data_IF_752950480922
#
_entry.id   IF_752950480922
#
_cell.length_a   1.000
_cell.length_b   1.000
_cell.length_c   1.000
_cell.angle_alpha   90.00
_cell.angle_beta   90.00
_cell.angle_gamma   90.00
#
_symmetry.space_group_name_H-M   'P 1'
#
loop_
_entity.id
_entity.type
_entity.pdbx_description
1 polymer ?
#
# COMPACT_ATOMS: atom_id res chain seq x y z
N UNK A 1 28.24 -6.34 -17.93
CA UNK A 1 28.04 -5.88 -16.86
C UNK A 1 27.80 -4.67 -16.28
N UNK A 2 28.60 -3.12 -17.84
CA UNK A 2 28.33 -1.86 -17.75
C UNK A 2 27.04 -1.97 -18.30
N UNK A 3 26.00 -2.15 -18.85
CA UNK A 3 24.49 -1.74 -19.10
C UNK A 3 23.86 -2.30 -18.20
N UNK A 4 24.12 -3.50 -17.32
CA UNK A 4 22.95 -3.59 -16.40
C UNK A 4 22.76 -3.01 -15.33
N UNK A 5 24.27 -1.98 -15.09
CA UNK A 5 24.46 -1.01 -14.06
C UNK A 5 23.88 0.49 -14.57
N UNK A 6 23.73 0.54 -16.19
CA UNK A 6 23.20 1.58 -16.63
C UNK A 6 21.45 1.82 -16.72
N UNK A 7 20.99 -0.04 -16.63
CA UNK A 7 19.31 -0.18 -16.90
C UNK A 7 18.74 -0.47 -15.21
N UNK A 8 19.89 -0.10 -14.36
CA UNK A 8 19.70 -0.75 -12.87
C UNK A 8 19.57 1.09 -12.03
N UNK A 9 20.31 1.84 -13.22
CA UNK A 9 19.98 3.15 -12.93
C UNK A 9 18.92 4.03 -13.32
N UNK A 10 18.30 3.77 -14.57
CA UNK A 10 17.47 4.16 -15.06
C UNK A 10 16.08 3.57 -14.38
N UNK A 11 15.67 2.33 -14.39
CA UNK A 11 14.74 1.74 -13.49
C UNK A 11 14.68 2.52 -12.13
N UNK A 12 15.65 3.01 -11.17
CA UNK A 12 15.52 3.60 -10.28
C UNK A 12 15.12 4.84 -9.90
N UNK A 13 15.50 5.72 -11.34
CA UNK A 13 14.79 7.14 -11.31
C UNK A 13 13.46 7.01 -11.89
N UNK A 14 13.20 6.12 -13.23
CA UNK A 14 11.78 5.84 -13.36
C UNK A 14 10.71 5.74 -11.71
N UNK A 15 10.99 4.86 -11.12
CA UNK A 15 10.67 4.30 -9.98
C UNK A 15 10.66 5.50 -9.35
N UNK A 16 11.56 6.51 -8.77
CA UNK A 16 11.71 7.70 -8.13
C UNK A 16 10.67 8.61 -8.57
N UNK A 17 10.60 8.97 -9.48
CA UNK A 17 9.98 10.07 -10.01
C UNK A 17 8.60 9.82 -10.37
N UNK A 18 7.85 8.38 -10.30
CA UNK A 18 6.84 7.95 -10.34
C UNK A 18 5.81 7.78 -8.65
N UNK A 19 7.06 7.33 -7.73
CA UNK A 19 6.63 8.03 -6.63
C UNK A 19 6.85 9.74 -5.62
N UNK A 20 7.91 10.20 -6.53
CA UNK A 20 6.90 12.03 -6.37
C UNK A 20 5.75 11.96 -6.61
N UNK A 21 5.28 11.77 -7.70
CA UNK A 21 4.26 11.79 -7.97
C UNK A 21 2.74 11.11 -7.24
N UNK A 22 3.24 9.63 -7.10
CA UNK A 22 2.24 9.46 -6.08
C UNK A 22 2.24 9.37 -4.92
N UNK A 23 3.67 9.87 -4.38
CA UNK A 23 3.12 10.20 -2.70
C UNK A 23 2.13 11.59 -2.67
N UNK A 24 2.57 12.83 -3.09
CA UNK A 24 1.53 14.14 -2.87
C UNK A 24 -0.23 13.27 -2.53
N UNK A 25 -0.51 12.36 -3.80
CA UNK A 25 -1.52 12.19 -4.15
C UNK A 25 -2.10 11.31 -2.88
N UNK A 26 -1.34 10.53 -2.68
CA UNK A 26 -1.84 9.22 -1.43
C UNK A 26 -1.69 9.84 -0.07
N UNK A 27 -0.80 11.38 0.07
CA UNK A 27 -1.18 12.09 1.23
C UNK A 27 -2.48 12.40 1.29
N UNK A 28 -3.03 13.50 -0.14
CA UNK A 28 -4.29 14.34 -0.26
C UNK A 28 -5.22 13.07 0.00
N UNK A 29 -4.96 12.00 -0.09
CA UNK A 29 -6.15 11.29 0.11
C UNK A 29 -6.08 10.53 1.61
N UNK A 30 -5.01 10.61 2.33
CA UNK A 30 -4.85 10.03 3.80
C UNK A 30 -6.01 11.45 4.59
N UNK A 31 -5.30 12.85 4.10
CA UNK A 31 -5.86 13.79 4.62
C UNK A 31 -7.10 13.94 4.22
N UNK A 32 -8.08 13.53 2.86
CA UNK A 32 -9.14 13.60 3.05
C UNK A 32 -10.55 12.77 3.31
N UNK A 33 -9.79 11.51 3.62
CA UNK A 33 -10.13 10.12 4.66
C UNK A 33 -10.00 10.51 6.37
N UNK A 34 -9.39 11.13 6.38
CA UNK A 34 -9.38 12.08 7.55
C UNK A 34 -10.78 13.18 7.97
N UNK A 35 -11.17 13.82 7.10
CA UNK A 35 -11.79 14.99 7.01
C UNK A 35 -13.45 14.06 6.32
N UNK A 36 -13.48 13.10 5.72
CA UNK A 36 -15.02 12.53 5.54
C UNK A 36 -15.36 11.28 6.20
N UNK A 37 -14.70 10.37 7.31
CA UNK A 37 -14.63 9.81 7.89
C UNK A 37 -14.77 7.97 7.13
N UNK A 38 -13.51 8.30 6.07
CA UNK A 38 -13.26 7.07 5.57
C UNK A 38 -13.89 6.72 4.38
N UNK A 39 -15.07 7.63 4.05
CA UNK A 39 -15.65 7.56 2.50
C UNK A 39 -15.07 7.50 1.15
N UNK A 40 -14.08 8.63 1.48
CA UNK A 40 -13.29 8.92 0.38
C UNK A 40 -12.04 7.93 -0.06
N UNK A 41 -11.98 6.99 0.71
CA UNK A 41 -10.80 6.28 -0.08
C UNK A 41 -11.38 4.94 -0.83
N UNK A 42 -12.71 5.10 -1.24
CA UNK A 42 -13.06 4.51 -2.68
C UNK A 42 -12.32 4.76 -3.96
N UNK A 43 -12.39 4.25 -5.11
CA UNK A 43 -11.48 4.87 -6.11
C UNK A 43 -12.80 5.77 -6.92
N UNK A 44 -12.22 6.98 -6.76
CA UNK A 44 -12.99 8.37 -7.47
C UNK A 44 -11.93 9.49 -7.66
N UNK A 45 -10.44 9.14 -7.50
CA UNK A 45 -9.50 10.41 -8.47
C UNK A 45 -8.79 10.28 -9.38
N UNK A 46 -9.17 10.07 -10.81
CA UNK A 46 -8.77 9.71 -11.61
C UNK A 46 -7.22 9.65 -12.15
N UNK A 47 -6.87 11.26 -11.25
CA UNK A 47 -5.39 11.23 -11.28
C UNK A 47 -4.60 10.44 -10.86
N UNK A 48 -5.04 9.81 -9.37
CA UNK A 48 -4.15 8.63 -8.31
C UNK A 48 -4.48 7.71 -9.02
N UNK A 49 -5.80 7.19 -9.77
CA UNK A 49 -6.00 5.73 -10.79
C UNK A 49 -4.40 5.57 -12.01
N UNK A 50 -4.36 6.66 -12.48
CA UNK A 50 -3.12 6.50 -13.53
C UNK A 50 -1.93 6.32 -13.17
N UNK A 51 -1.53 7.58 -12.05
CA UNK A 51 -0.35 7.19 -11.04
C UNK A 51 0.04 5.73 -11.05
N UNK A 52 -1.33 5.42 -10.81
CA UNK A 52 -1.46 3.88 -9.61
C UNK A 52 -0.96 2.29 -11.08
N UNK A 53 -1.66 2.91 -11.91
CA UNK A 53 -1.70 2.30 -13.06
C UNK A 53 0.00 2.07 -13.72
N UNK A 54 0.31 3.23 -13.82
CA UNK A 54 1.84 3.89 -14.33
C UNK A 54 2.73 2.92 -13.79
N UNK A 55 2.68 2.44 -11.73
CA UNK A 55 3.65 2.21 -11.15
C UNK A 55 3.38 0.72 -11.25
N UNK A 56 1.78 0.54 -11.54
CA UNK A 56 2.22 -1.37 -11.84
C UNK A 56 2.74 -1.65 -13.12
N UNK A 57 2.90 -0.94 -14.43
CA UNK A 57 3.54 -1.59 -15.67
C UNK A 57 5.12 -0.97 -15.38
N UNK A 58 5.53 -0.26 -14.39
CA UNK A 58 6.97 -0.36 -14.04
C UNK A 58 7.42 -1.69 -12.84
N UNK A 59 6.26 -2.05 -12.04
CA UNK A 59 6.58 -3.42 -11.39
C UNK A 59 6.83 -4.85 -12.30
N UNK A 60 6.23 -5.15 -13.12
CA UNK A 60 6.53 -5.42 -14.43
C UNK A 60 8.00 -6.11 -14.44
N UNK A 61 8.55 -4.76 -14.21
CA UNK A 61 10.18 -4.79 -14.79
C UNK A 61 11.05 -4.63 -13.47
N UNK A 62 10.79 -4.00 -12.65
CA UNK A 62 11.22 -3.12 -11.45
C UNK A 62 10.46 -4.04 -9.93
N UNK A 63 10.05 -4.90 -9.83
CA UNK A 63 9.33 -4.94 -8.39
C UNK A 63 9.72 -4.66 -6.96
N UNK A 64 10.96 -5.24 -7.17
CA UNK A 64 11.17 -4.88 -6.17
C UNK A 64 12.00 -3.56 -5.54
N UNK A 65 12.67 -2.85 -6.34
CA UNK A 65 12.98 -1.22 -5.69
C UNK A 65 11.05 -0.32 -5.13
N UNK A 66 10.78 -0.74 -5.99
CA UNK A 66 8.90 -0.59 -6.40
C UNK A 66 8.23 -0.96 -5.05
N UNK A 67 8.47 -2.15 -4.48
CA UNK A 67 7.50 -2.43 -3.07
C UNK A 67 9.00 -2.40 -2.39
N UNK A 68 9.83 -2.14 -1.80
CA UNK A 68 10.92 -1.75 -1.35
C UNK A 68 10.80 0.33 -1.08
N UNK A 69 10.47 0.58 -2.16
CA UNK A 69 10.11 2.55 -1.77
C UNK A 69 8.44 2.29 -1.22
N UNK A 70 7.14 1.60 -1.38
CA UNK A 70 6.44 1.89 -0.79
C UNK A 70 6.20 1.39 0.53
N UNK A 71 6.68 0.52 1.02
CA UNK A 71 7.41 0.07 2.55
C UNK A 71 7.80 1.11 2.99
N UNK A 72 9.06 1.91 2.79
CA UNK A 72 9.67 3.10 3.24
C UNK A 72 8.48 4.37 3.19
N UNK A 73 8.06 4.05 2.16
CA UNK A 73 6.81 5.21 2.30
C UNK A 73 5.52 5.24 3.48
N UNK A 74 5.03 3.91 3.68
CA UNK A 74 4.26 3.18 4.45
C UNK A 74 4.75 3.52 5.90
N UNK A 75 5.90 3.11 6.42
CA UNK A 75 6.77 3.25 7.87
C UNK A 75 6.47 4.49 8.10
N UNK A 76 7.11 5.58 6.80
CA UNK A 76 7.00 7.43 7.43
C UNK A 76 5.65 7.69 7.27
N UNK A 77 4.42 7.41 6.84
CA UNK A 77 3.10 7.92 7.13
C UNK A 77 2.88 6.97 8.22
N UNK A 78 3.15 6.26 8.72
CA UNK A 78 2.34 5.39 10.34
C UNK A 78 2.25 5.79 11.09
N UNK A 79 1.58 6.68 11.78
CA UNK A 79 1.48 7.82 12.71
C UNK A 79 2.28 7.02 13.90
N UNK A 80 3.33 7.77 14.81
CA UNK A 80 4.24 7.73 16.05
C UNK A 80 3.01 8.88 17.18
N UNK A 81 2.25 8.44 17.15
CA UNK A 81 1.25 9.32 18.50
C UNK A 81 0.65 8.26 19.39
N UNK A 82 -0.66 9.29 19.71
CA UNK A 82 -1.43 8.43 20.86
C UNK A 82 -2.50 7.62 20.36
N UNK A 83 -2.99 6.58 21.00
CA UNK A 83 -3.92 5.69 20.82
C UNK A 83 -5.21 6.89 20.29
N UNK A 84 -5.69 7.23 19.62
CA UNK A 84 -6.68 8.03 19.72
C UNK A 84 -7.20 7.68 18.25
N UNK A 85 -8.91 7.93 17.77
CA UNK A 85 -9.53 7.78 16.73
C UNK A 85 -8.71 8.38 15.74
N UNK A 86 -8.56 9.31 15.67
CA UNK A 86 -7.76 10.46 14.76
C UNK A 86 -6.51 9.64 13.67
N UNK A 87 -5.54 8.92 15.24
CA UNK A 87 -4.44 8.42 14.58
C UNK A 87 -4.42 6.59 14.05
N UNK A 88 -5.77 6.07 14.87
CA UNK A 88 -6.23 4.96 13.75
C UNK A 88 -6.62 5.19 12.49
N UNK A 89 -7.49 6.12 12.42
CA UNK A 89 -7.98 6.58 11.06
C UNK A 89 -7.37 6.98 9.82
N UNK A 90 -6.13 7.81 10.50
CA UNK A 90 -4.71 7.86 9.76
C UNK A 90 -3.96 6.44 9.50
N UNK A 91 -3.80 5.64 10.50
CA UNK A 91 -3.52 4.45 10.27
C UNK A 91 -4.20 3.77 9.36
N UNK A 92 -5.04 3.14 9.55
CA UNK A 92 -6.42 2.57 8.35
C UNK A 92 -5.94 3.08 7.11
N UNK A 93 -6.02 4.17 7.07
CA UNK A 93 -5.67 5.07 5.57
C UNK A 93 -4.93 4.76 4.83
N UNK A 94 -3.94 4.83 5.74
CA UNK A 94 -2.20 4.60 4.92
C UNK A 94 -2.31 2.92 4.42
N UNK A 95 -2.19 2.01 5.74
CA UNK A 95 -2.90 0.68 4.93
C UNK A 95 -3.87 0.65 3.91
N UNK A 96 -5.25 1.12 4.02
CA UNK A 96 -5.92 0.96 2.86
C UNK A 96 -4.92 1.33 1.22
N UNK A 97 -4.37 2.38 1.32
CA UNK A 97 -3.56 2.77 0.36
C UNK A 97 -2.30 1.91 0.32
N UNK A 98 -1.55 1.70 0.87
CA UNK A 98 -0.49 0.26 0.85
C UNK A 98 -1.37 -0.91 0.03
N UNK A 99 -2.49 -1.02 0.87
CA UNK A 99 -2.85 -2.43 0.31
C UNK A 99 -3.52 -2.59 -0.76
N UNK A 100 -4.14 -0.94 -1.73
CA UNK A 100 -4.03 -1.04 -2.84
C UNK A 100 -3.16 -0.93 -4.18
N UNK A 101 -2.43 -0.52 -3.87
CA UNK A 101 -1.10 -0.15 -4.51
C UNK A 101 -0.31 -1.47 -4.76
N UNK A 102 0.04 -2.51 -3.49
CA UNK A 102 0.84 -3.89 -3.31
C UNK A 102 -0.66 -4.87 -4.59
N UNK A 103 -1.87 -4.60 -4.41
CA UNK A 103 -2.59 -5.21 -5.12
C UNK A 103 -2.43 -5.64 -6.61
N UNK A 104 -2.26 -3.84 -7.04
CA UNK A 104 -2.09 -3.56 -8.83
C UNK A 104 -0.47 -4.22 -8.93
N UNK A 105 0.47 -3.95 -8.07
CA UNK A 105 1.79 -4.24 -8.18
C UNK A 105 1.50 -5.89 -8.48
N UNK A 106 0.99 -6.66 -7.18
CA UNK A 106 1.28 -8.82 -7.90
C UNK A 106 0.68 -8.42 -8.77
N UNK A 107 -0.40 -8.11 -9.02
CA UNK A 107 -1.40 -8.50 -10.33
C UNK A 107 -0.33 -8.13 -11.53
N UNK A 108 0.58 -7.25 -11.52
CA UNK A 108 1.51 -7.30 -12.76
C UNK A 108 3.03 -7.60 -12.43
N UNK A 109 3.51 -8.10 -11.66
CA UNK A 109 4.66 -8.77 -10.81
C UNK A 109 4.88 -10.07 -11.84
N UNK A 110 5.59 -10.80 -12.28
CA UNK A 110 6.04 -12.11 -12.66
C UNK A 110 6.27 -12.50 -11.37
N UNK A 111 5.75 -14.13 -11.16
CA UNK A 111 6.06 -14.98 -10.40
C UNK A 111 7.60 -15.00 -9.53
N UNK A 112 8.49 -14.91 -10.13
CA UNK A 112 10.26 -14.42 -9.61
C UNK A 112 10.50 -13.74 -9.64
N UNK A 113 9.37 -12.68 -9.14
CA UNK A 113 9.74 -11.29 -9.24
C UNK A 113 10.32 -10.71 -7.96
N UNK A 114 9.70 -11.34 -7.10
CA UNK A 114 9.55 -11.19 -5.92
C UNK A 114 10.97 -11.81 -4.79
N UNK A 115 11.81 -11.24 -3.82
CA UNK A 115 12.58 -11.78 -3.11
C UNK A 115 11.66 -12.43 -2.29
N UNK A 116 12.20 -13.75 -0.97
CA UNK A 116 11.62 -14.31 -0.24
C UNK A 116 11.67 -13.14 0.92
N UNK A 117 12.45 -12.64 1.13
CA UNK A 117 12.50 -11.55 2.50
C UNK A 117 10.86 -10.67 2.39
N UNK A 118 11.13 -9.81 0.58
CA UNK A 118 9.73 -9.46 0.64
C UNK A 118 7.96 -9.96 0.83
N UNK A 119 8.32 -11.15 -0.09
CA UNK A 119 7.55 -11.77 0.19
C UNK A 119 6.82 -12.56 1.50
N UNK A 120 7.63 -12.84 2.42
CA UNK A 120 7.25 -12.85 3.98
C UNK A 120 6.91 -11.74 4.37
N UNK A 121 7.45 -10.55 3.89
CA UNK A 121 7.20 -9.28 5.01
C UNK A 121 5.84 -9.09 4.36
N UNK A 122 4.94 -9.25 3.40
CA UNK A 122 3.82 -9.28 2.87
C UNK A 122 2.88 -9.65 3.13
N UNK A 123 3.47 -11.22 3.67
CA UNK A 123 2.65 -12.44 4.41
C UNK A 123 2.58 -12.08 5.66
N UNK A 124 3.04 -12.26 6.35
CA UNK A 124 3.23 -11.37 8.03
C UNK A 124 2.17 -10.18 8.14
N UNK A 125 2.65 -9.14 7.03
CA UNK A 125 1.67 -8.24 6.91
C UNK A 125 0.15 -8.34 6.87
N UNK A 126 -0.45 -9.19 5.97
CA UNK A 126 -1.94 -9.92 5.56
C UNK A 126 -2.53 -10.53 7.07
N UNK A 127 -1.76 -11.60 7.38
CA UNK A 127 -1.61 -12.44 8.38
C UNK A 127 -1.95 -11.65 9.60
N UNK A 128 -1.08 -10.45 10.07
CA UNK A 128 -1.43 -9.09 11.23
C UNK A 128 -2.66 -8.93 11.34
N UNK A 129 -2.99 -8.79 9.78
CA UNK A 129 -4.57 -7.50 9.83
C UNK A 129 -5.72 -8.53 9.94
N UNK A 130 -5.35 -9.54 9.18
CA UNK A 130 -6.87 -10.75 9.36
C UNK A 130 -6.70 -11.25 10.60
N UNK A 131 -5.61 -11.57 11.70
CA UNK A 131 -5.53 -12.07 12.82
C UNK A 131 -6.23 -11.34 14.23
N UNK A 132 -5.62 -9.61 13.75
CA UNK A 132 -5.36 -9.16 15.36
C UNK A 132 -5.88 -7.71 14.65
N UNK A 133 -6.74 -7.42 13.66
CA UNK A 133 -7.64 -6.53 12.98
C UNK A 133 -8.35 -5.68 14.49
N UNK A 134 -8.78 -5.94 15.21
CA UNK A 134 -9.55 -6.04 16.28
C UNK A 134 -8.99 -5.55 17.51
N UNK A 135 -7.71 -6.17 18.15
CA UNK A 135 -7.07 -5.74 18.77
C UNK A 135 -6.16 -4.43 18.87
N UNK A 136 -6.01 -3.85 17.03
CA UNK A 136 -5.06 -3.28 16.56
C UNK A 136 -6.04 -1.62 16.46
N UNK A 137 -7.60 -2.26 15.97
CA UNK A 137 -8.26 -0.63 16.28
C UNK A 137 -9.41 -1.85 16.51
N UNK A 138 -10.06 -1.21 17.75
CA UNK A 138 -11.09 -1.98 18.76
C UNK A 138 -12.36 -1.25 17.86
N UNK A 139 -13.75 -2.22 17.48
CA UNK A 139 -14.80 -1.84 17.22
C UNK A 139 -15.36 -1.12 18.28
N UNK A 140 -15.33 -1.50 19.69
CA UNK A 140 -15.95 -1.66 20.47
C UNK A 140 -15.54 0.19 21.07
N UNK A 141 -14.68 0.21 20.67
CA UNK A 141 -13.82 1.83 21.26
C UNK A 141 -13.91 2.61 20.25
N UNK A 142 -13.81 2.54 18.98
CA UNK A 142 -13.92 3.29 17.92
C UNK A 142 -14.70 2.92 17.03
N UNK A 143 -16.32 2.97 17.34
CA UNK A 143 -17.26 2.59 16.71
C UNK A 143 -17.63 3.27 15.40
N UNK A 144 -17.10 4.45 15.12
CA UNK A 144 -16.70 5.11 13.69
C UNK A 144 -15.68 4.93 12.71
N UNK A 145 -14.78 4.23 12.72
CA UNK A 145 -13.53 3.61 12.02
C UNK A 145 -14.24 2.13 11.92
N UNK A 146 -15.29 1.29 11.53
CA UNK A 146 -16.01 0.68 11.66
C UNK A 146 -15.84 0.22 9.92
N UNK A 147 -16.15 1.21 9.29
CA UNK A 147 -16.28 1.13 7.70
C UNK A 147 -15.09 0.80 7.38
N UNK A 148 -14.15 2.27 7.57
CA UNK A 148 -12.76 2.00 6.93
C UNK A 148 -12.36 0.90 7.73
N UNK A 149 -11.97 0.20 8.65
CA UNK A 149 -11.59 -1.10 8.89
C UNK A 149 -12.19 -2.41 8.29
N UNK A 150 -13.27 -2.59 7.73
CA UNK A 150 -13.70 -3.40 6.68
C UNK A 150 -13.41 -3.09 5.61
N UNK A 151 -13.06 -1.95 4.66
CA UNK A 151 -12.53 -1.74 3.66
C UNK A 151 -11.07 -2.19 3.62
N UNK A 152 -10.26 -2.24 4.92
CA UNK A 152 -8.79 -2.25 4.58
C UNK A 152 -8.99 -4.02 4.88
N UNK A 153 -10.06 -4.56 5.79
CA UNK A 153 -9.59 -5.91 5.34
C UNK A 153 -10.47 -6.65 4.17
N UNK A 154 -10.86 -5.74 3.44
CA UNK A 154 -11.55 -6.50 2.44
C UNK A 154 -10.23 -6.30 1.49
N UNK A 155 -9.64 -5.34 1.34
CA UNK A 155 -8.18 -4.67 0.81
C UNK A 155 -7.05 -5.94 1.22
N UNK A 156 -7.22 -6.43 2.52
CA UNK A 156 -5.75 -7.22 2.49
C UNK A 156 -6.46 -9.13 2.13
N UNK A 157 -7.76 -9.21 2.12
CA UNK A 157 -7.96 -10.37 1.58
C UNK A 157 -7.85 -10.48 -0.02
N UNK A 158 -7.88 -9.22 -0.63
CA UNK A 158 -7.88 -8.98 -1.81
C UNK A 158 -6.08 -9.35 -2.16
N UNK A 159 -5.38 -8.84 -1.21
CA UNK A 159 -3.81 -8.91 -1.27
C UNK A 159 -3.20 -10.32 -1.21
N UNK A 160 -4.53 -10.73 0.02
CA UNK A 160 -3.98 -12.53 -0.05
C UNK A 160 -4.14 -12.89 -0.83
N UNK A 161 -5.15 -13.32 -2.11
CA UNK A 161 -5.53 -13.85 -2.89
C UNK A 161 -4.59 -13.11 -4.38
N UNK A 162 -4.08 -12.17 -4.36
CA UNK A 162 -2.87 -11.41 -5.29
C UNK A 162 -1.84 -12.11 -5.33
N UNK A 163 -1.38 -12.15 -4.33
CA UNK A 163 0.11 -12.52 -3.81
C UNK A 163 0.02 -14.19 -3.70
N UNK A 164 -1.08 -14.69 -3.58
CA UNK A 164 -1.41 -16.53 -3.87
C UNK A 164 -1.37 -17.17 -4.97
N UNK A 165 -1.36 -15.71 -6.31
CA UNK A 165 -1.03 -16.28 -7.68
C UNK A 165 0.13 -15.84 -8.30
N UNK A 166 1.11 -15.19 -7.38
CA UNK A 166 2.36 -14.97 -7.93
C UNK A 166 3.52 -15.67 -7.27
N UNK A 167 3.15 -16.46 -6.10
CA UNK A 167 3.94 -17.71 -5.65
C UNK A 167 4.06 -18.93 -6.39
#
# INVERSE_FOLDING_TARGET
MRDKMKAGSAAKLIVDALLQRFLPLARRRIETAQAQDGQYLRPSDPAYEQVLDSLAMVARHTPVPLLEALLRWRESESPKGANDASTFQRKLAVECIFCSACIRFAECCPQEGLTEKLWSGLENFVFDWLINADRVVSQVEYPSLVDLRGLLLDLVAQLLGALSRIR
#
